data_IF_441279531289
#
_entry.id   IF_441279531289
#
_cell.length_a   1.000
_cell.length_b   1.000
_cell.length_c   1.000
_cell.angle_alpha   90.00
_cell.angle_beta   90.00
_cell.angle_gamma   90.00
#
_symmetry.space_group_name_H-M   'P 1'
#
loop_
_entity.id
_entity.type
_entity.pdbx_description
1 polymer ?
#
# COMPACT_ATOMS: atom_id res chain seq x y z
N UNK A 1 -19.25 -56.67 -31.28
CA UNK A 1 -18.30 -56.09 -30.74
C UNK A 1 -18.85 -54.85 -30.23
N UNK A 2 -19.25 -54.49 -28.89
CA UNK A 2 -19.25 -53.27 -28.22
C UNK A 2 -18.14 -52.47 -27.89
N UNK A 3 -17.47 -51.53 -28.21
CA UNK A 3 -16.65 -50.43 -27.98
C UNK A 3 -17.10 -49.26 -26.54
N UNK A 4 -16.85 -49.88 -25.16
CA UNK A 4 -16.81 -49.10 -23.77
C UNK A 4 -15.91 -48.05 -23.77
N UNK A 5 -16.50 -47.18 -24.65
CA UNK A 5 -15.77 -45.24 -23.92
C UNK A 5 -15.63 -45.41 -22.58
N UNK A 6 -14.53 -45.17 -22.03
CA UNK A 6 -14.10 -44.90 -20.76
C UNK A 6 -13.76 -43.56 -20.44
N UNK A 7 -14.70 -42.84 -20.41
CA UNK A 7 -14.37 -41.26 -19.78
C UNK A 7 -14.15 -41.46 -18.65
N UNK A 8 -12.54 -40.76 -18.45
CA UNK A 8 -11.26 -40.33 -17.62
C UNK A 8 -11.47 -39.31 -17.27
N UNK A 9 -12.55 -38.98 -15.94
CA UNK A 9 -12.68 -37.67 -15.72
C UNK A 9 -11.63 -37.33 -14.32
N UNK A 10 -10.82 -36.33 -15.24
CA UNK A 10 -9.90 -35.38 -14.58
C UNK A 10 -10.55 -34.80 -13.40
N UNK A 11 -10.37 -35.10 -12.11
CA UNK A 11 -10.63 -34.42 -10.66
C UNK A 11 -9.79 -33.38 -10.68
N UNK A 12 -9.81 -32.15 -11.15
CA UNK A 12 -8.84 -31.25 -10.63
C UNK A 12 -8.86 -31.03 -8.97
N UNK A 13 -8.13 -31.23 -8.15
CA UNK A 13 -8.40 -30.89 -6.80
C UNK A 13 -8.71 -29.19 -6.73
N UNK A 14 -9.50 -28.76 -6.55
CA UNK A 14 -9.49 -27.10 -6.66
C UNK A 14 -8.94 -27.21 -4.71
N UNK A 15 -7.73 -27.06 -4.68
CA UNK A 15 -7.34 -26.49 -3.63
C UNK A 15 -7.95 -25.48 -3.18
N UNK A 16 -8.98 -25.21 -2.83
CA UNK A 16 -9.38 -23.70 -1.84
C UNK A 16 -8.36 -23.84 -0.64
N UNK A 17 -7.81 -22.28 -0.95
CA UNK A 17 -7.10 -21.69 0.25
C UNK A 17 -7.79 -21.75 1.39
N UNK A 18 -7.82 -22.57 1.73
CA UNK A 18 -8.44 -22.60 3.27
C UNK A 18 -7.30 -21.39 3.97
N UNK A 19 -7.75 -20.14 3.94
CA UNK A 19 -6.79 -19.38 5.06
C UNK A 19 -7.31 -20.11 6.79
N UNK A 20 -6.06 -20.14 6.71
CA UNK A 20 -5.83 -21.24 8.25
C UNK A 20 -6.30 -20.11 9.70
N UNK A 21 -7.83 -20.13 9.60
CA UNK A 21 -8.61 -19.47 10.54
C UNK A 21 -8.07 -20.11 11.73
N UNK A 22 -7.23 -19.68 12.62
CA UNK A 22 -7.00 -20.09 13.95
C UNK A 22 -8.00 -19.95 15.05
N UNK A 23 -9.24 -20.81 15.22
CA UNK A 23 -9.93 -20.58 15.93
C UNK A 23 -9.36 -20.54 17.41
N UNK A 24 -9.75 -19.06 17.87
CA UNK A 24 -9.73 -18.82 19.48
C UNK A 24 -10.34 -19.71 20.22
N UNK A 25 -9.59 -20.34 21.42
CA UNK A 25 -10.52 -21.18 22.38
C UNK A 25 -11.59 -20.94 22.33
N UNK A 26 -13.15 -21.69 22.29
CA UNK A 26 -13.86 -21.48 22.40
C UNK A 26 -14.73 -21.76 23.94
N UNK A 27 -13.73 -22.44 25.01
CA UNK A 27 -13.93 -22.36 26.30
C UNK A 27 -13.88 -20.44 27.21
N UNK A 28 -14.95 -20.20 27.31
CA UNK A 28 -15.23 -18.94 28.24
C UNK A 28 -14.39 -19.44 29.72
N UNK A 29 -12.77 -18.91 30.17
CA UNK A 29 -12.47 -19.32 31.00
C UNK A 29 -13.18 -18.78 32.42
N UNK A 30 -13.97 -17.95 32.48
CA UNK A 30 -14.43 -17.07 33.23
C UNK A 30 -16.33 -16.79 33.17
N UNK A 31 -17.38 -17.52 33.97
CA UNK A 31 -18.77 -16.47 33.65
C UNK A 31 -18.80 -15.35 33.35
N UNK A 32 -17.77 -14.54 33.60
CA UNK A 32 -17.83 -12.46 33.32
C UNK A 32 -16.94 -12.37 32.00
N UNK A 33 -16.90 -13.59 31.45
CA UNK A 33 -15.91 -13.11 29.85
C UNK A 33 -17.25 -13.06 29.10
N UNK A 34 -16.99 -11.94 28.15
CA UNK A 34 -17.02 -12.05 26.89
C UNK A 34 -18.29 -13.12 25.96
N UNK A 35 -19.37 -12.24 25.78
CA UNK A 35 -19.66 -14.01 24.84
C UNK A 35 -19.08 -14.45 24.16
N UNK A 36 -19.00 -15.85 23.64
CA UNK A 36 -17.94 -16.42 22.76
C UNK A 36 -18.70 -15.87 21.08
N UNK A 37 -17.18 -15.97 20.95
CA UNK A 37 -17.11 -15.34 19.36
C UNK A 37 -18.21 -15.29 18.13
N UNK A 38 -18.68 -15.09 17.77
CA UNK A 38 -19.93 -15.14 16.46
C UNK A 38 -19.03 -15.41 14.83
N UNK A 39 -18.77 -16.31 14.40
CA UNK A 39 -17.87 -16.34 13.07
C UNK A 39 -18.66 -14.95 11.96
N UNK A 40 -17.65 -14.91 10.78
CA UNK A 40 -16.36 -14.57 11.22
C UNK A 40 -15.69 -13.85 12.13
N UNK A 41 -14.90 -14.62 12.59
CA UNK A 41 -13.79 -13.66 13.78
C UNK A 41 -12.32 -13.26 13.64
N UNK A 42 -12.26 -12.00 13.82
CA UNK A 42 -10.72 -11.41 13.21
C UNK A 42 -9.55 -12.62 13.00
N UNK A 43 -8.58 -12.67 12.23
CA UNK A 43 -7.56 -13.17 11.95
C UNK A 43 -6.42 -12.64 13.11
N UNK A 44 -5.37 -12.84 13.23
CA UNK A 44 -4.47 -12.90 14.24
C UNK A 44 -3.66 -11.38 13.73
N UNK A 45 -3.66 -11.33 12.46
CA UNK A 45 -2.97 -9.61 11.98
C UNK A 45 -4.11 -8.88 11.80
N UNK A 46 -5.27 -8.97 11.64
CA UNK A 46 -6.29 -7.94 11.97
C UNK A 46 -6.24 -7.62 13.69
N UNK A 47 -6.01 -8.73 14.58
CA UNK A 47 -6.11 -8.35 16.16
C UNK A 47 -5.02 -7.31 16.13
N UNK A 48 -3.41 -7.84 15.55
CA UNK A 48 -2.38 -6.78 16.10
C UNK A 48 -2.20 -5.51 15.04
N UNK A 49 -3.16 -5.59 14.32
CA UNK A 49 -3.37 -3.97 13.32
C UNK A 49 -4.64 -3.37 14.49
N UNK A 50 -5.18 -3.66 14.96
CA UNK A 50 -6.35 -3.24 15.63
C UNK A 50 -5.41 -2.83 17.03
N UNK A 51 -4.54 -3.31 17.75
CA UNK A 51 -3.94 -2.86 19.16
C UNK A 51 -2.86 -1.86 18.50
N UNK A 52 -2.32 -1.28 17.29
CA UNK A 52 -1.83 -0.60 17.17
C UNK A 52 -2.38 0.82 17.51
N UNK A 53 -3.71 0.75 17.49
CA UNK A 53 -4.39 2.12 18.08
C UNK A 53 -4.26 3.45 17.71
N UNK A 54 -3.10 3.91 17.80
CA UNK A 54 -3.03 5.83 17.83
C UNK A 54 -1.43 5.29 16.91
N UNK A 55 -2.09 5.92 15.51
CA UNK A 55 -0.59 6.40 14.57
C UNK A 55 -0.57 7.52 14.08
N UNK A 56 0.54 7.64 12.75
CA UNK A 56 0.49 9.14 12.28
C UNK A 56 0.80 9.16 10.82
N UNK A 57 -0.14 9.54 10.04
CA UNK A 57 -0.02 9.97 9.13
C UNK A 57 0.68 11.02 8.14
N UNK A 58 1.98 10.94 7.58
CA UNK A 58 3.10 11.57 7.35
C UNK A 58 2.63 12.21 5.65
N UNK A 59 2.04 13.31 5.78
CA UNK A 59 2.26 14.40 3.94
C UNK A 59 3.72 14.87 4.10
N UNK A 60 4.35 14.65 2.91
CA UNK A 60 5.32 15.31 2.69
C UNK A 60 5.35 15.20 1.03
N UNK A 61 4.36 14.88 0.36
CA UNK A 61 4.70 14.95 -1.07
C UNK A 61 4.22 16.08 -2.13
N UNK A 62 4.01 16.10 -3.25
CA UNK A 62 3.34 17.06 -4.01
C UNK A 62 2.61 18.09 -3.56
N UNK A 63 1.42 18.08 -2.73
CA UNK A 63 1.08 18.48 -2.39
C UNK A 63 1.39 19.40 -1.35
N UNK A 64 2.48 19.25 -0.58
CA UNK A 64 2.56 20.20 0.07
C UNK A 64 3.36 21.39 -0.05
N UNK A 65 4.07 20.91 -1.82
CA UNK A 65 4.58 22.47 -2.01
C UNK A 65 3.21 23.17 -3.02
N UNK A 66 1.91 22.37 -3.73
CA UNK A 66 1.16 22.90 -4.62
C UNK A 66 0.16 23.89 -3.63
N UNK A 67 0.02 23.73 -1.91
CA UNK A 67 -0.85 23.73 -1.10
C UNK A 67 -2.31 23.26 -1.61
N UNK A 68 -2.03 22.41 -2.83
CA UNK A 68 -3.89 21.72 -2.47
C UNK A 68 -4.18 20.16 -1.89
N UNK A 69 -4.93 19.96 -1.80
CA UNK A 69 -5.40 18.50 -1.27
C UNK A 69 -5.05 17.34 -2.35
N UNK A 70 -5.59 17.57 -3.94
CA UNK A 70 -5.38 16.57 -4.44
C UNK A 70 -4.82 17.16 -6.00
N UNK A 71 -3.35 16.69 -6.46
CA UNK A 71 -2.81 17.28 -7.22
C UNK A 71 -3.88 16.40 -8.56
N UNK A 72 -3.52 17.50 -9.62
CA UNK A 72 -3.92 17.16 -11.57
C UNK A 72 -3.52 16.01 -11.74
N UNK A 73 -2.10 15.37 -11.47
CA UNK A 73 -1.18 14.48 -12.33
C UNK A 73 -0.42 15.44 -13.23
N UNK A 74 -0.78 16.78 -13.60
CA UNK A 74 0.21 17.51 -14.52
C UNK A 74 1.01 18.48 -13.77
N UNK A 75 1.27 18.66 -12.53
CA UNK A 75 2.45 19.02 -11.66
C UNK A 75 3.72 18.57 -12.30
N UNK A 76 4.37 19.54 -12.52
CA UNK A 76 6.10 19.43 -12.93
C UNK A 76 6.72 19.54 -11.95
N UNK A 77 7.56 18.25 -11.74
CA UNK A 77 8.57 17.63 -10.61
C UNK A 77 8.99 18.52 -9.86
N UNK A 78 9.52 19.40 -10.44
CA UNK A 78 10.24 20.65 -10.34
C UNK A 78 9.66 21.24 -9.03
N UNK A 79 8.84 21.77 -8.93
CA UNK A 79 7.74 21.48 -8.09
C UNK A 79 8.06 21.54 -6.40
N UNK A 80 8.57 19.96 -6.67
CA UNK A 80 9.04 19.21 -5.18
C UNK A 80 9.99 19.91 -5.15
N UNK A 81 10.24 20.43 -4.34
CA UNK A 81 11.52 21.66 -3.88
C UNK A 81 11.71 21.65 -2.46
N UNK A 82 11.92 20.90 -2.05
CA UNK A 82 12.56 20.79 -0.10
C UNK A 82 13.60 21.85 -0.23
N UNK A 83 14.09 22.49 0.80
CA UNK A 83 15.00 23.69 0.96
C UNK A 83 16.10 23.03 1.89
N UNK A 84 15.73 21.89 2.22
CA UNK A 84 16.47 20.76 2.92
C UNK A 84 16.24 19.67 3.10
N UNK A 85 17.50 18.79 3.37
CA UNK A 85 16.88 17.10 3.20
C UNK A 85 15.71 16.83 3.96
N UNK A 86 14.78 15.92 3.64
CA UNK A 86 14.07 15.71 4.62
C UNK A 86 14.07 14.56 5.69
N UNK A 87 13.40 15.07 6.94
CA UNK A 87 14.46 14.26 8.13
C UNK A 87 12.87 13.54 8.87
N UNK A 88 12.86 12.61 8.42
CA UNK A 88 11.72 11.26 8.75
C UNK A 88 11.86 11.12 9.84
N UNK A 89 13.52 11.05 10.46
CA UNK A 89 13.97 10.79 11.86
C UNK A 89 13.14 11.92 13.00
N UNK A 90 13.20 13.08 12.54
CA UNK A 90 12.43 13.97 13.43
C UNK A 90 11.01 13.61 13.27
N UNK A 91 10.38 13.51 11.98
CA UNK A 91 8.73 13.33 11.92
C UNK A 91 8.91 11.94 13.38
N UNK A 92 9.40 10.90 13.45
CA UNK A 92 9.31 9.24 13.92
C UNK A 92 9.64 10.14 15.44
N UNK A 93 10.08 11.03 15.90
CA UNK A 93 10.55 11.29 16.93
C UNK A 93 9.52 11.98 17.25
N UNK A 94 8.82 12.90 17.06
CA UNK A 94 7.80 13.98 17.35
C UNK A 94 6.62 12.97 17.53
N UNK A 95 6.48 11.98 17.13
CA UNK A 95 5.24 11.25 17.13
C UNK A 95 5.46 10.31 18.17
N UNK A 96 6.47 9.94 18.26
CA UNK A 96 6.74 8.97 20.13
C UNK A 96 6.89 9.45 20.91
N UNK A 97 7.11 10.66 21.33
CA UNK A 97 7.00 11.58 22.09
C UNK A 97 5.46 11.88 22.40
N UNK A 98 4.51 11.66 21.23
CA UNK A 98 3.52 12.07 22.05
C UNK A 98 2.79 10.35 21.96
N UNK A 99 3.00 9.43 22.33
CA UNK A 99 2.38 8.37 22.32
C UNK A 99 2.10 7.87 21.29
N UNK A 100 1.87 7.42 20.05
CA UNK A 100 2.00 6.72 18.93
C UNK A 100 2.89 5.68 19.02
N UNK A 101 2.54 4.62 18.38
CA UNK A 101 2.53 3.35 18.10
C UNK A 101 3.83 3.09 16.37
N UNK A 102 3.24 3.91 15.83
CA UNK A 102 3.60 3.36 14.70
C UNK A 102 3.28 4.90 13.36
N UNK A 103 3.37 4.64 12.18
CA UNK A 103 2.95 6.34 11.41
C UNK A 103 3.00 5.41 10.22
N UNK A 104 2.25 6.07 8.50
CA UNK A 104 2.04 5.38 7.91
C UNK A 104 2.78 6.94 6.69
N UNK A 105 3.79 6.92 5.98
CA UNK A 105 4.46 8.03 5.17
C UNK A 105 3.45 7.72 3.64
N UNK A 106 3.13 9.13 3.16
CA UNK A 106 2.53 9.04 2.15
C UNK A 106 3.22 9.14 1.12
N UNK A 107 3.69 7.91 -0.14
CA UNK A 107 4.70 7.91 -0.23
C UNK A 107 4.75 8.22 -2.25
N UNK A 108 3.09 8.19 -2.72
CA UNK A 108 2.77 7.96 -3.78
C UNK A 108 1.21 8.74 -3.61
N UNK A 109 0.47 10.04 -4.15
CA UNK A 109 -0.55 10.42 -4.20
C UNK A 109 -1.27 10.23 -5.36
N UNK A 110 -2.29 10.91 -5.18
CA UNK A 110 -3.32 10.92 -6.30
C UNK A 110 -2.59 11.58 -7.72
N UNK A 111 -1.92 12.55 -7.48
CA UNK A 111 -0.97 13.28 -8.59
C UNK A 111 -0.18 12.21 -9.55
N UNK A 112 0.37 10.91 -8.65
CA UNK A 112 1.01 9.93 -9.38
C UNK A 112 2.58 10.13 -9.11
N UNK A 113 2.91 11.33 -8.12
CA UNK A 113 4.72 11.59 -7.94
C UNK A 113 4.58 10.16 -6.80
N UNK A 114 5.81 9.65 -7.26
CA UNK A 114 6.95 8.77 -6.27
C UNK A 114 7.89 9.77 -5.75
N UNK A 115 7.82 9.68 -4.23
CA UNK A 115 8.52 10.38 -3.23
C UNK A 115 10.21 9.25 -3.50
N UNK A 116 10.40 8.31 -4.10
CA UNK A 116 11.87 7.84 -4.40
C UNK A 116 11.82 7.26 -6.01
N UNK A 117 12.88 6.50 -6.42
CA UNK A 117 13.32 6.35 -7.63
C UNK A 117 12.75 5.30 -7.95
N UNK A 118 11.81 5.37 -8.55
CA UNK A 118 10.68 4.23 -9.34
C UNK A 118 11.30 4.23 -10.46
N UNK A 119 11.29 2.79 -11.13
CA UNK A 119 11.85 2.85 -12.18
C UNK A 119 10.80 2.62 -13.30
N UNK A 120 9.20 2.72 -12.79
CA UNK A 120 7.61 2.67 -13.67
C UNK A 120 7.40 4.06 -13.89
N UNK A 121 8.13 5.07 -13.44
CA UNK A 121 7.66 6.45 -14.39
C UNK A 121 8.65 7.66 -13.69
N UNK A 122 8.56 8.40 -15.21
CA UNK A 122 9.51 9.65 -14.84
C UNK A 122 9.08 10.74 -13.72
N UNK A 123 7.73 10.61 -13.49
CA UNK A 123 7.20 10.99 -12.68
C UNK A 123 7.45 11.06 -11.01
N UNK A 124 9.09 11.24 -10.50
CA UNK A 124 9.15 10.84 -9.32
C UNK A 124 10.22 12.01 -8.60
N UNK A 125 11.07 11.82 -7.77
CA UNK A 125 11.82 12.29 -7.18
C UNK A 125 12.69 12.90 -7.57
N UNK A 126 13.46 11.87 -8.74
CA UNK A 126 15.27 12.16 -9.60
C UNK A 126 14.74 13.16 -10.28
N UNK A 127 13.56 14.00 -10.39
CA UNK A 127 13.47 15.19 -11.30
C UNK A 127 12.80 16.07 -11.00
N UNK A 128 12.74 16.25 -8.98
CA UNK A 128 12.62 17.27 -8.17
C UNK A 128 13.64 18.43 -8.00
N UNK A 129 12.63 19.59 -8.11
CA UNK A 129 13.17 21.51 -7.88
C UNK A 129 14.52 21.74 -7.36
N UNK A 130 14.34 20.56 -6.40
CA UNK A 130 16.61 20.92 -5.62
C UNK A 130 16.98 19.56 -5.63
N UNK A 131 18.26 19.63 -5.22
CA UNK A 131 19.22 18.52 -5.19
C UNK A 131 18.42 17.75 -4.20
N UNK A 132 18.45 18.47 -2.82
CA UNK A 132 17.57 18.09 -1.77
C UNK A 132 16.50 16.96 -1.97
N UNK A 133 15.60 17.05 -3.11
CA UNK A 133 14.44 16.33 -3.50
C UNK A 133 15.21 15.27 -3.96
N UNK A 134 16.08 15.35 -5.17
CA UNK A 134 16.23 14.29 -6.13
C UNK A 134 17.49 13.45 -5.37
N UNK A 135 18.12 13.67 -4.67
CA UNK A 135 18.84 12.82 -3.54
C UNK A 135 17.81 12.24 -2.44
N UNK A 136 16.60 12.83 -1.89
CA UNK A 136 15.72 12.00 -0.98
C UNK A 136 15.30 10.79 -1.51
N UNK A 137 15.06 9.63 -0.69
CA UNK A 137 14.24 8.44 -0.80
C UNK A 137 13.67 8.61 0.22
N UNK A 138 12.33 8.96 0.05
CA UNK A 138 11.34 9.25 1.50
C UNK A 138 11.48 7.70 2.23
N UNK A 139 10.90 6.93 1.53
CA UNK A 139 10.22 5.32 1.45
C UNK A 139 11.41 4.91 2.25
N UNK A 140 12.65 4.93 2.17
CA UNK A 140 14.18 4.68 2.38
C UNK A 140 14.35 5.17 4.10
N UNK A 141 14.40 6.56 4.05
CA UNK A 141 14.67 7.27 4.83
C UNK A 141 13.66 6.87 6.66
N UNK A 142 12.92 7.06 5.94
CA UNK A 142 11.34 6.45 6.70
C UNK A 142 11.28 5.58 7.53
N UNK A 143 11.57 4.78 6.34
CA UNK A 143 11.63 2.79 7.24
C UNK A 143 12.95 2.73 7.95
N UNK A 144 14.28 3.33 7.80
CA UNK A 144 15.23 3.17 8.73
C UNK A 144 14.68 4.36 9.61
N UNK A 145 14.30 5.44 9.85
CA UNK A 145 13.94 6.03 10.86
C UNK A 145 13.29 5.10 12.03
N UNK A 146 12.26 4.84 11.62
CA UNK A 146 11.08 4.02 12.25
C UNK A 146 11.76 2.68 12.86
N UNK A 147 12.59 2.19 12.13
CA UNK A 147 13.34 1.00 12.52
C UNK A 147 13.87 1.31 13.91
N UNK A 148 14.90 2.40 13.28
CA UNK A 148 15.75 2.57 14.64
C UNK A 148 15.25 3.25 15.94
N UNK A 149 14.13 3.18 15.88
CA UNK A 149 13.40 4.20 17.03
C UNK A 149 12.21 3.28 17.27
N UNK A 150 12.42 1.79 16.83
CA UNK A 150 11.29 1.13 17.45
C UNK A 150 9.56 1.30 16.76
N UNK A 151 9.70 2.14 15.94
CA UNK A 151 8.69 2.44 15.53
C UNK A 151 7.57 1.61 14.43
N UNK A 152 6.83 0.98 14.54
CA UNK A 152 5.74 0.35 13.64
C UNK A 152 5.85 1.38 12.39
N UNK A 153 5.86 0.74 11.10
CA UNK A 153 6.06 1.74 9.48
C UNK A 153 5.04 1.05 8.73
N UNK A 154 4.64 1.78 7.76
CA UNK A 154 3.86 1.03 6.58
C UNK A 154 3.45 2.72 5.20
N UNK A 155 3.36 1.98 4.26
CA UNK A 155 3.21 3.17 3.13
C UNK A 155 2.05 3.59 2.89
N UNK A 156 1.53 3.89 2.23
CA UNK A 156 0.27 4.77 1.23
C UNK A 156 0.68 4.77 0.15
N UNK A 157 0.11 4.18 -1.12
CA UNK A 157 0.84 4.29 -1.54
C UNK A 157 -1.08 4.31 -3.15
N UNK A 158 -1.20 5.29 -3.49
CA UNK A 158 -2.52 5.56 -4.05
C UNK A 158 -2.75 4.54 -5.68
N UNK A 159 -3.62 3.98 -5.44
CA UNK A 159 -3.88 3.30 -6.61
C UNK A 159 -4.41 3.85 -7.72
N UNK A 160 -5.24 5.23 -7.47
CA UNK A 160 -5.68 6.06 -8.47
C UNK A 160 -4.12 7.19 -8.89
N UNK A 161 -3.99 7.00 -10.55
CA UNK A 161 -2.87 7.48 -10.65
C UNK A 161 -2.88 8.63 -11.65
N UNK A 162 -3.24 9.51 -11.58
CA UNK A 162 -3.67 10.83 -12.41
C UNK A 162 -2.65 10.82 -13.59
N UNK A 163 -1.33 10.56 -13.30
CA UNK A 163 -0.21 10.95 -14.08
C UNK A 163 -0.14 10.28 -15.15
N UNK A 164 -0.63 8.80 -14.67
CA UNK A 164 -0.12 7.81 -15.37
C UNK A 164 -1.01 7.44 -16.60
N UNK A 165 -0.39 7.62 -17.90
CA UNK A 165 -0.80 6.96 -18.68
C UNK A 165 -1.72 5.14 -19.52
N UNK A 166 -0.79 4.55 -18.63
CA UNK A 166 -1.91 3.60 -18.39
C UNK A 166 -3.00 3.28 -17.65
N UNK A 167 -2.93 4.51 -16.70
CA UNK A 167 -4.05 4.13 -15.76
C UNK A 167 -5.71 4.37 -16.40
N UNK A 168 -6.74 3.31 -15.33
CA UNK A 168 -7.30 2.38 -16.49
C UNK A 168 -7.30 1.17 -17.55
N UNK A 169 -6.11 1.38 -17.62
CA UNK A 169 -5.93 0.29 -18.39
C UNK A 169 -5.35 -1.13 -17.73
N UNK A 170 -5.56 -2.43 -18.29
CA UNK A 170 -4.59 -3.83 -17.44
C UNK A 170 -3.48 -3.78 -17.24
N UNK A 171 -2.43 -3.10 -17.95
CA UNK A 171 -1.16 -2.98 -18.04
C UNK A 171 -0.91 -2.27 -16.83
N UNK A 172 -2.17 -1.22 -16.14
CA UNK A 172 -1.57 -0.09 -15.06
C UNK A 172 -1.11 -0.90 -13.79
N UNK A 173 -2.01 -2.08 -13.59
CA UNK A 173 -2.09 -3.06 -12.35
C UNK A 173 -0.19 -3.64 -12.61
N UNK A 174 -0.14 -4.56 -13.32
CA UNK A 174 0.71 -5.33 -13.54
C UNK A 174 2.12 -4.60 -14.29
N UNK A 175 2.04 -3.49 -14.95
CA UNK A 175 3.52 -2.77 -15.35
C UNK A 175 3.65 -1.92 -14.42
N UNK A 176 2.99 -1.06 -13.69
CA UNK A 176 2.96 0.26 -12.95
C UNK A 176 3.30 -0.50 -11.52
N UNK A 177 1.67 -0.19 -10.94
CA UNK A 177 1.75 -0.33 -9.43
C UNK A 177 1.65 -1.28 -8.63
N UNK A 178 2.07 -2.70 -9.24
CA UNK A 178 2.33 -3.87 -8.70
C UNK A 178 3.68 -3.69 -8.89
N UNK A 179 4.56 -3.09 -9.72
CA UNK A 179 5.92 -3.12 -9.31
C UNK A 179 6.78 -1.92 -8.43
N UNK A 180 5.83 -0.89 -8.68
CA UNK A 180 5.93 -0.17 -7.14
C UNK A 180 5.52 -0.54 -6.30
N UNK A 181 4.68 -1.69 -5.80
CA UNK A 181 4.30 -1.73 -4.43
C UNK A 181 5.80 -3.15 -3.94
N UNK A 182 6.33 -3.75 -4.97
CA UNK A 182 7.11 -4.28 -5.35
C UNK A 182 8.45 -3.62 -4.33
N UNK A 183 9.07 -2.70 -5.23
CA UNK A 183 9.66 -1.61 -4.72
C UNK A 183 9.30 -1.08 -3.64
N UNK A 184 8.41 -0.88 -2.72
CA UNK A 184 8.33 -0.73 -1.56
C UNK A 184 8.97 -1.41 -0.27
N UNK A 185 7.81 -2.65 -0.70
CA UNK A 185 8.36 -3.93 -0.29
C UNK A 185 9.59 -4.64 0.29
N UNK A 186 10.36 -3.98 -0.52
CA UNK A 186 11.88 -4.27 -0.45
C UNK A 186 12.45 -3.47 0.99
N UNK A 187 11.94 -2.30 1.62
CA UNK A 187 12.49 -1.74 2.17
C UNK A 187 12.21 -1.90 3.71
N UNK A 188 11.59 -2.77 3.97
CA UNK A 188 11.44 -4.06 5.16
C UNK A 188 10.17 -5.06 5.07
N UNK A 189 10.52 -6.23 5.91
CA UNK A 189 9.63 -7.40 6.20
C UNK A 189 8.51 -6.86 7.15
N UNK A 190 8.96 -5.94 8.07
CA UNK A 190 8.15 -5.67 8.81
C UNK A 190 7.16 -4.25 9.18
N UNK A 191 6.84 -4.03 7.54
CA UNK A 191 5.89 -3.33 7.60
C UNK A 191 4.54 -3.81 8.07
N UNK A 192 3.47 -2.66 8.87
CA UNK A 192 2.85 -2.75 9.53
C UNK A 192 1.32 -3.13 8.36
N UNK A 193 1.36 -2.18 7.65
CA UNK A 193 0.29 -1.65 6.41
C UNK A 193 0.44 -1.38 5.57
N UNK A 194 0.25 -1.74 4.80
CA UNK A 194 0.41 -1.09 3.12
C UNK A 194 -0.82 -0.63 2.91
N UNK A 195 -1.49 0.97 2.98
CA UNK A 195 -2.70 1.65 2.74
C UNK A 195 -2.83 1.85 1.26
N UNK A 196 -3.64 0.88 0.25
CA UNK A 196 -4.39 1.99 -1.06
C UNK A 196 -5.73 2.64 -0.55
N UNK A 197 -5.76 3.87 -1.22
CA UNK A 197 -6.81 4.66 -1.23
C UNK A 197 -6.94 5.28 -2.99
N UNK A 198 -8.36 5.23 -3.12
CA UNK A 198 -8.68 6.14 -4.58
C UNK A 198 -8.89 4.67 -5.50
N UNK A 199 -8.79 3.47 -4.88
CA UNK A 199 -8.84 2.44 -6.00
C UNK A 199 -9.82 2.60 -7.22
N UNK A 200 -10.99 3.04 -7.03
CA UNK A 200 -12.34 3.30 -7.74
C UNK A 200 -12.14 4.08 -8.86
N UNK A 201 -11.03 4.28 -9.71
CA UNK A 201 -11.19 5.60 -10.56
C UNK A 201 -11.55 5.55 -11.87
N UNK A 202 -12.51 4.39 -12.51
CA UNK A 202 -12.82 3.64 -13.66
C UNK A 202 -13.74 4.64 -14.33
N UNK A 203 -14.48 5.43 -13.75
CA UNK A 203 -16.14 6.15 -14.40
C UNK A 203 -15.37 7.65 -14.95
N UNK A 204 -13.88 7.82 -15.37
CA UNK A 204 -13.75 9.26 -15.87
C UNK A 204 -13.59 10.33 -14.93
N UNK A 205 -14.29 10.32 -13.47
CA UNK A 205 -14.54 11.39 -12.04
C UNK A 205 -12.97 11.07 -11.80
N UNK A 206 -12.41 10.07 -11.66
CA UNK A 206 -11.04 10.13 -11.22
C UNK A 206 -10.14 10.28 -12.53
N UNK A 207 -10.47 10.54 -13.47
CA UNK A 207 -9.59 10.83 -14.70
C UNK A 207 -8.44 10.08 -14.91
N UNK A 208 -9.30 8.48 -15.53
CA UNK A 208 -8.73 7.52 -16.09
C UNK A 208 -8.87 7.19 -17.33
N UNK A 209 -7.63 6.93 -18.43
CA UNK A 209 -8.04 6.80 -19.59
C UNK A 209 -8.85 6.70 -20.09
N UNK A 210 -9.66 7.21 -21.04
CA UNK A 210 -11.18 6.79 -21.84
C UNK A 210 -12.22 6.83 -20.53
N UNK A 211 -12.63 7.40 -19.43
CA UNK A 211 -13.15 7.63 -18.61
C UNK A 211 -13.94 6.55 -18.09
N UNK A 212 -14.03 5.26 -18.56
CA UNK A 212 -15.65 4.58 -18.37
C UNK A 212 -14.91 3.14 -17.25
N UNK A 213 -13.73 2.92 -17.39
CA UNK A 213 -12.68 1.83 -17.51
C UNK A 213 -12.91 1.86 -15.69
N UNK A 214 -13.53 0.83 -14.64
CA UNK A 214 -13.39 0.53 -13.64
C UNK A 214 -11.59 0.32 -13.49
N UNK A 215 -10.75 0.28 -12.09
CA UNK A 215 -9.71 -0.37 -12.25
C UNK A 215 -9.41 -1.67 -11.60
N UNK A 216 -9.78 -2.86 -11.61
CA UNK A 216 -9.59 -4.09 -11.34
C UNK A 216 -9.08 -4.27 -9.97
N UNK A 217 -10.09 -3.98 -9.08
CA UNK A 217 -10.09 -3.72 -7.60
C UNK A 217 -9.38 -5.12 -7.31
N UNK A 218 -9.73 -6.64 -7.67
CA UNK A 218 -9.26 -7.32 -7.65
C UNK A 218 -7.87 -7.79 -7.61
N UNK A 219 -7.26 -7.21 -8.99
CA UNK A 219 -6.04 -7.48 -9.50
C UNK A 219 -5.08 -6.69 -8.19
N UNK A 220 -5.49 -5.78 -7.66
CA UNK A 220 -4.99 -4.64 -6.50
C UNK A 220 -4.91 -5.63 -5.48
N UNK A 221 -5.66 -6.31 -4.78
CA UNK A 221 -5.95 -7.00 -3.86
C UNK A 221 -5.00 -8.62 -3.62
N UNK A 222 -5.05 -9.29 -5.22
CA UNK A 222 -3.76 -10.20 -5.70
C UNK A 222 -2.74 -10.08 -5.62
N UNK A 223 -2.64 -8.62 -6.16
CA UNK A 223 -0.73 -8.62 -5.76
C UNK A 223 -0.64 -7.93 -4.56
N UNK A 224 -1.15 -7.55 -3.33
CA UNK A 224 -0.86 -7.48 -2.21
C UNK A 224 -0.66 -8.35 -1.55
N UNK A 225 -1.51 -9.58 -1.90
CA UNK A 225 -1.20 -11.29 -1.42
C UNK A 225 0.07 -11.74 -1.91
N UNK A 226 0.63 -11.78 -3.20
CA UNK A 226 1.61 -12.12 -3.84
C UNK A 226 3.19 -11.72 -3.37
N UNK A 227 3.02 -10.67 -2.74
CA UNK A 227 4.11 -9.75 -2.35
C UNK A 227 3.98 -10.32 -0.33
N UNK A 228 3.61 -11.02 0.27
CA UNK A 228 3.44 -12.11 1.32
C UNK A 228 3.61 -12.91 1.33
N UNK A 229 3.81 -13.99 -0.02
CA UNK A 229 3.81 -15.52 0.17
C UNK A 229 4.78 -15.81 -0.33
N UNK A 230 6.23 -14.93 -0.51
CA UNK A 230 7.12 -15.28 -0.69
C UNK A 230 8.07 -15.02 0.82
N UNK A 231 8.78 -15.99 1.46
CA UNK A 231 9.30 -16.34 2.77
C UNK A 231 10.18 -15.72 2.97
#
# INVERSE_FOLDING_TARGET
MKIKTLLLGLAIPITGFAQDFQLVSQEPSNPDNAPLPCHPVPHERQILWNETEFYAFFHYGMNTFTGKEWGNGDEKESIYAPKAMPDPEQWIKAVKAAGMTGGIAVVKHHDGFCLWPTATTTHNITRAGSEYGRTANIPELYAKASQKHGMKYGFYISPWDRNSAHYGKDTYVTEVFLKQCEELAQYGSDQFEMWFDGANGGDGYYGGEGGTRQVDAQGIIFSCQALRSEP
#
